data_IF_143356866405
#
_entry.id   IF_143356866405
#
_cell.length_a   1.000
_cell.length_b   1.000
_cell.length_c   1.000
_cell.angle_alpha   90.00
_cell.angle_beta   90.00
_cell.angle_gamma   90.00
#
_symmetry.space_group_name_H-M   'P 1'
#
loop_
_entity.id
_entity.type
_entity.pdbx_description
1 polymer ?
#
# COMPACT_ATOMS: atom_id res chain seq x y z
N UNK A 1 -3.28 -14.50 -23.32
CA UNK A 1 -3.40 -15.75 -22.81
C UNK A 1 -3.31 -15.86 -21.65
N UNK A 2 -3.78 -16.49 -21.07
CA UNK A 2 -3.59 -16.51 -19.11
C UNK A 2 -2.58 -17.43 -19.15
N UNK A 3 -1.71 -16.28 -17.57
CA UNK A 3 -0.17 -16.80 -17.36
C UNK A 3 -0.76 -17.86 -16.16
N UNK A 4 -0.65 -19.22 -16.85
CA UNK A 4 -1.16 -20.34 -15.84
C UNK A 4 0.45 -20.79 -15.12
N UNK A 5 0.12 -19.95 -13.93
CA UNK A 5 0.54 -20.05 -12.44
C UNK A 5 0.99 -21.46 -11.79
N UNK A 6 2.34 -21.86 -11.84
CA UNK A 6 2.93 -23.54 -11.39
C UNK A 6 2.39 -23.44 -9.85
N UNK A 7 1.93 -24.40 -9.64
CA UNK A 7 1.62 -24.77 -8.17
C UNK A 7 2.94 -24.98 -7.87
N UNK A 8 3.48 -24.82 -6.01
CA UNK A 8 4.49 -24.97 -5.70
C UNK A 8 4.41 -25.39 -4.38
N UNK A 9 5.04 -26.69 -3.67
CA UNK A 9 5.24 -27.20 -2.48
C UNK A 9 5.31 -26.27 -0.81
N UNK A 10 4.36 -26.17 -0.11
CA UNK A 10 4.55 -25.54 1.06
C UNK A 10 5.86 -25.95 1.95
N UNK A 11 7.14 -24.98 2.44
CA UNK A 11 8.10 -25.55 2.85
C UNK A 11 7.33 -25.84 4.72
N UNK A 12 6.46 -25.30 5.14
CA UNK A 12 5.95 -25.77 6.51
C UNK A 12 4.74 -27.10 6.17
N UNK A 13 3.42 -26.88 5.62
CA UNK A 13 2.75 -27.57 5.81
C UNK A 13 2.81 -28.82 5.08
N UNK A 14 3.87 -28.81 3.75
CA UNK A 14 3.37 -29.22 3.03
C UNK A 14 2.95 -29.32 2.02
N UNK A 15 1.78 -28.61 1.87
CA UNK A 15 0.31 -28.32 0.75
C UNK A 15 0.61 -27.37 -0.70
N UNK A 16 0.52 -28.09 -2.02
CA UNK A 16 0.44 -27.43 -3.16
C UNK A 16 -0.44 -25.95 -2.76
N UNK A 17 0.06 -25.04 -3.06
CA UNK A 17 0.01 -23.41 -3.23
C UNK A 17 0.23 -23.10 -4.46
N UNK A 18 -0.50 -22.03 -4.87
CA UNK A 18 -0.70 -20.82 -6.18
C UNK A 18 0.53 -19.84 -5.44
N UNK A 19 1.35 -19.65 -5.97
CA UNK A 19 1.93 -18.45 -5.22
C UNK A 19 1.66 -17.34 -5.97
N UNK A 20 1.73 -16.02 -5.06
CA UNK A 20 1.51 -14.27 -5.44
C UNK A 20 2.24 -14.13 -6.40
N UNK A 21 1.34 -14.09 -7.97
CA UNK A 21 2.22 -13.74 -8.82
C UNK A 21 3.48 -12.26 -8.69
N UNK A 22 2.84 -11.55 -7.62
CA UNK A 22 3.84 -10.20 -7.36
C UNK A 22 4.99 -10.86 -6.70
N UNK A 23 5.02 -12.30 -5.92
CA UNK A 23 6.09 -12.61 -5.41
C UNK A 23 6.48 -14.08 -5.40
N UNK A 24 6.19 -14.29 -7.06
CA UNK A 24 6.04 -15.90 -7.49
C UNK A 24 7.07 -16.63 -7.18
N UNK A 25 8.33 -15.57 -7.86
CA UNK A 25 10.38 -16.29 -7.46
C UNK A 25 10.06 -16.64 -6.04
N UNK A 26 10.12 -15.74 -5.07
CA UNK A 26 10.40 -15.45 -3.68
C UNK A 26 9.58 -16.33 -2.93
N UNK A 27 8.46 -16.55 -3.35
CA UNK A 27 7.31 -17.01 -2.24
C UNK A 27 7.37 -18.52 -1.89
N UNK A 28 7.99 -19.27 -0.32
CA UNK A 28 8.47 -20.52 -0.15
C UNK A 28 7.17 -21.04 0.41
N UNK A 29 5.91 -20.40 1.16
CA UNK A 29 5.23 -20.63 1.99
C UNK A 29 3.87 -20.08 1.55
N UNK A 30 2.86 -21.28 2.16
CA UNK A 30 1.44 -21.00 1.44
C UNK A 30 0.89 -19.35 2.48
N UNK A 31 -0.62 -19.27 2.11
CA UNK A 31 -1.18 -17.94 2.74
C UNK A 31 -1.47 -18.80 4.20
N UNK A 32 -1.08 -19.94 4.53
CA UNK A 32 -2.16 -20.46 5.67
C UNK A 32 -1.09 -19.78 7.04
N UNK A 33 -1.92 -19.16 7.86
CA UNK A 33 -1.44 -17.99 9.30
C UNK A 33 -0.55 -18.93 9.95
N UNK A 34 -0.16 -20.21 9.89
CA UNK A 34 0.70 -20.97 10.71
C UNK A 34 1.88 -21.28 9.83
N UNK A 35 1.36 -20.98 8.76
CA UNK A 35 2.36 -20.97 7.51
C UNK A 35 3.37 -19.29 7.60
N UNK A 36 2.58 -18.61 7.57
CA UNK A 36 3.25 -17.25 7.79
C UNK A 36 4.01 -16.93 9.25
N UNK A 37 3.40 -17.57 10.40
CA UNK A 37 4.49 -17.19 11.44
C UNK A 37 5.59 -18.06 11.04
N UNK A 38 5.59 -19.30 10.20
CA UNK A 38 6.83 -20.35 10.20
C UNK A 38 7.87 -19.91 9.42
N UNK A 39 7.21 -19.16 8.06
CA UNK A 39 7.60 -18.32 7.51
C UNK A 39 8.93 -16.79 7.57
N UNK A 40 7.82 -16.27 8.95
CA UNK A 40 8.77 -15.21 9.85
C UNK A 40 9.87 -15.99 10.81
N UNK A 41 9.52 -17.16 11.41
CA UNK A 41 10.25 -17.36 12.53
C UNK A 41 11.95 -18.13 12.14
N UNK A 42 11.19 -18.63 10.49
CA UNK A 42 12.83 -18.79 9.57
C UNK A 42 13.42 -17.42 9.40
N UNK A 43 12.87 -16.73 8.52
CA UNK A 43 13.46 -15.74 8.31
C UNK A 43 14.31 -14.95 9.40
N UNK A 44 13.41 -14.86 10.32
CA UNK A 44 14.21 -14.32 11.62
C UNK A 44 15.42 -14.97 12.19
N UNK A 45 15.46 -16.31 12.38
CA UNK A 45 16.04 -16.95 12.68
C UNK A 45 17.79 -17.00 11.65
N UNK A 46 17.19 -17.15 10.69
CA UNK A 46 18.52 -17.09 9.53
C UNK A 46 19.03 -15.55 9.87
N UNK A 47 18.30 -14.24 10.32
CA UNK A 47 18.60 -12.86 10.59
C UNK A 47 19.86 -12.65 11.35
N UNK A 48 19.34 -13.61 12.40
CA UNK A 48 20.11 -13.83 14.03
C UNK A 48 21.12 -14.43 14.23
N UNK A 49 21.14 -15.55 12.81
CA UNK A 49 22.33 -16.16 12.95
C UNK A 49 23.62 -15.34 12.49
N UNK A 50 23.74 -14.27 11.62
CA UNK A 50 24.82 -13.14 11.42
C UNK A 50 25.33 -12.58 12.70
N UNK A 51 26.77 -12.63 13.03
CA UNK A 51 27.02 -12.19 14.28
C UNK A 51 26.77 -10.52 14.90
N UNK A 52 26.20 -9.91 13.80
CA UNK A 52 26.10 -8.26 14.30
C UNK A 52 25.01 -8.31 14.48
N UNK A 53 23.60 -9.20 13.96
CA UNK A 53 22.69 -8.97 14.31
C UNK A 53 22.13 -9.95 15.66
N UNK A 54 22.91 -10.80 16.21
CA UNK A 54 22.65 -11.95 17.54
C UNK A 54 22.76 -11.16 18.93
N UNK A 55 23.06 -10.09 18.93
CA UNK A 55 22.36 -9.39 20.03
C UNK A 55 21.45 -7.99 20.16
N UNK A 56 20.80 -7.99 18.42
CA UNK A 56 20.58 -6.68 18.60
C UNK A 56 18.87 -6.80 19.18
N UNK A 57 18.13 -7.79 19.79
CA UNK A 57 16.91 -7.33 20.86
C UNK A 57 17.30 -7.81 22.29
N UNK A 58 19.04 -7.73 22.71
CA UNK A 58 19.08 -8.25 24.04
C UNK A 58 20.43 -7.15 24.32
N UNK A 59 20.84 -6.08 23.19
CA UNK A 59 22.56 -5.49 23.54
C UNK A 59 21.63 -4.11 24.23
N UNK A 60 22.77 -3.84 25.26
CA UNK A 60 22.49 -2.56 25.81
C UNK A 60 21.94 -1.54 24.98
N UNK A 61 22.81 -1.37 23.46
CA UNK A 61 22.62 -0.47 21.99
C UNK A 61 20.83 -0.43 22.11
N UNK A 62 20.14 -1.53 22.26
CA UNK A 62 19.11 -1.26 21.89
C UNK A 62 18.07 -1.23 22.41
N UNK A 63 18.49 -1.19 23.95
CA UNK A 63 17.88 -0.52 25.10
C UNK A 63 17.87 0.87 25.30
N UNK A 64 18.96 1.50 24.41
CA UNK A 64 19.08 3.07 24.57
C UNK A 64 18.33 3.53 23.73
N UNK A 65 19.06 2.72 22.32
CA UNK A 65 17.73 3.03 20.88
C UNK A 65 16.00 3.47 20.99
N UNK A 66 15.50 2.10 22.09
CA UNK A 66 14.61 2.47 22.34
C UNK A 66 14.41 3.62 23.66
N UNK A 67 14.92 3.65 24.60
CA UNK A 67 14.52 4.88 25.54
C UNK A 67 14.72 6.21 25.06
N UNK A 68 15.62 6.10 23.64
CA UNK A 68 15.87 7.53 23.45
C UNK A 68 14.16 7.63 22.49
N UNK A 69 14.12 6.54 21.48
CA UNK A 69 12.96 7.13 20.84
C UNK A 69 11.82 7.19 21.36
N UNK A 70 11.58 6.58 22.85
CA UNK A 70 10.50 6.87 23.57
C UNK A 70 10.50 8.49 23.78
N UNK A 71 11.75 8.91 24.42
CA UNK A 71 12.10 10.21 24.59
C UNK A 71 11.36 10.88 23.63
N UNK A 72 12.00 11.16 22.10
CA UNK A 72 11.51 11.81 21.34
C UNK A 72 9.93 11.11 20.68
N UNK A 73 9.43 10.31 21.03
CA UNK A 73 7.91 10.06 20.31
C UNK A 73 7.18 10.05 21.88
N UNK A 74 6.78 10.97 23.16
CA UNK A 74 5.86 10.85 24.04
C UNK A 74 4.63 10.22 23.39
N UNK A 75 3.70 9.68 23.98
CA UNK A 75 2.55 9.31 24.06
C UNK A 75 2.07 8.52 22.93
N UNK A 76 3.28 7.70 22.30
CA UNK A 76 3.05 7.10 21.09
C UNK A 76 2.00 5.40 20.99
N UNK A 77 2.18 4.99 23.02
CA UNK A 77 1.67 4.36 23.45
C UNK A 77 0.04 4.16 23.30
N UNK A 78 -0.16 5.50 23.46
CA UNK A 78 -1.86 5.85 23.59
C UNK A 78 -2.11 5.79 22.09
N UNK A 79 -3.73 4.43 22.06
CA UNK A 79 -3.97 3.84 21.36
C UNK A 79 -4.89 5.25 20.82
N UNK A 80 -4.54 6.02 19.35
CA UNK A 80 -5.95 6.61 18.83
C UNK A 80 -7.13 5.37 17.86
N UNK A 81 -8.01 5.73 17.91
CA UNK A 81 -8.74 4.70 18.17
C UNK A 81 -8.44 3.96 16.43
N UNK A 82 -8.97 2.42 16.48
CA UNK A 82 -8.98 1.60 15.22
C UNK A 82 -7.89 1.75 14.44
N UNK A 83 -6.50 1.95 14.58
CA UNK A 83 -5.65 1.52 13.48
C UNK A 83 -6.30 0.61 12.07
N UNK A 84 -6.57 0.92 11.18
CA UNK A 84 -7.10 0.34 10.09
C UNK A 84 -5.75 -1.00 9.53
N UNK A 85 -5.40 -1.41 10.53
CA UNK A 85 -4.42 -2.65 9.80
C UNK A 85 -5.35 -3.75 9.75
N UNK A 86 -6.56 -3.74 9.40
CA UNK A 86 -7.21 -4.90 8.63
C UNK A 86 -6.18 -4.97 7.63
N UNK A 87 -5.46 -5.76 7.49
CA UNK A 87 -4.87 -6.63 6.00
C UNK A 87 -5.77 -6.78 4.99
N UNK A 88 -5.53 -6.21 4.16
CA UNK A 88 -6.29 -7.06 2.70
C UNK A 88 -6.16 -8.44 2.47
N UNK A 89 -7.20 -9.09 3.24
CA UNK A 89 -7.06 -10.16 3.09
C UNK A 89 -8.47 -10.09 1.89
N UNK A 90 -8.17 -10.56 0.55
CA UNK A 90 -9.31 -10.63 -0.25
C UNK A 90 -10.98 -10.87 0.02
N UNK A 91 -11.58 -9.58 0.46
CA UNK A 91 -12.78 -9.91 0.85
C UNK A 91 -13.37 -10.73 -0.34
N UNK A 92 -14.41 -11.93 -0.33
CA UNK A 92 -15.26 -12.60 -1.07
C UNK A 92 -16.05 -11.11 -1.04
N UNK A 93 -16.07 -10.52 -2.06
CA UNK A 93 -17.23 -9.72 -2.36
C UNK A 93 -18.17 -10.69 -2.78
N UNK A 94 -19.16 -10.47 -1.84
CA UNK A 94 -20.51 -11.03 -2.14
C UNK A 94 -21.02 -9.85 -3.54
N UNK A 95 -21.54 -11.24 -4.29
CA UNK A 95 -21.79 -10.72 -5.58
C UNK A 95 -22.95 -9.45 -5.52
N UNK A 96 -22.44 -8.10 -5.65
CA UNK A 96 -23.41 -7.18 -5.65
C UNK A 96 -23.37 -6.75 -6.66
N UNK A 97 -24.76 -6.99 -7.03
CA UNK A 97 -24.91 -6.96 -8.85
C UNK A 97 -25.07 -5.08 -8.90
N UNK A 98 -23.74 -4.89 -9.04
CA UNK A 98 -23.65 -3.33 -9.62
C UNK A 98 -24.38 -3.62 -11.13
N UNK A 99 -25.44 -2.88 -11.37
CA UNK A 99 -25.71 -3.01 -12.91
C UNK A 99 -24.41 -2.35 -13.47
N UNK A 100 -24.20 -2.84 -14.49
CA UNK A 100 -23.14 -2.26 -15.50
C UNK A 100 -24.06 -1.71 -16.37
N UNK A 101 -23.77 -0.36 -16.17
CA UNK A 101 -23.33 0.83 -17.04
C UNK A 101 -22.04 1.03 -17.24
N UNK A 102 -21.44 -0.15 -18.05
CA UNK A 102 -20.09 0.13 -18.68
C UNK A 102 -20.40 1.16 -19.70
N UNK A 103 -19.73 2.23 -19.38
CA UNK A 103 -19.44 3.33 -20.30
C UNK A 103 -18.17 2.36 -20.86
N UNK A 104 -17.75 2.22 -21.68
CA UNK A 104 -16.55 1.43 -22.38
C UNK A 104 -15.36 2.14 -22.21
N UNK A 105 -15.12 3.26 -21.19
CA UNK A 105 -13.72 3.72 -21.44
C UNK A 105 -13.58 3.36 -19.68
N UNK A 106 -12.12 2.90 -18.89
CA UNK A 106 -12.09 2.78 -18.39
C UNK A 106 -12.65 3.89 -17.22
N UNK A 107 -12.52 3.73 -15.82
CA UNK A 107 -12.77 5.02 -14.73
C UNK A 107 -11.19 6.00 -14.84
N UNK A 108 -10.17 5.23 -14.55
CA UNK A 108 -9.20 6.29 -15.42
C UNK A 108 -9.23 6.89 -16.54
N UNK A 109 -9.58 6.27 -17.89
CA UNK A 109 -9.79 7.18 -18.62
C UNK A 109 -10.32 8.26 -18.75
N UNK A 110 -12.11 7.84 -18.41
CA UNK A 110 -12.73 9.01 -18.02
C UNK A 110 -11.86 10.51 -16.79
N UNK A 111 -11.21 10.00 -16.36
CA UNK A 111 -11.11 10.72 -15.25
C UNK A 111 -9.87 11.66 -15.43
N UNK A 112 -9.07 10.91 -16.52
CA UNK A 112 -8.10 11.42 -17.60
C UNK A 112 -8.64 12.45 -18.69
N UNK A 113 -9.34 12.28 -19.24
CA UNK A 113 -10.02 12.76 -20.16
C UNK A 113 -11.15 13.83 -19.64
N UNK A 114 -11.53 13.99 -18.68
CA UNK A 114 -11.81 14.95 -17.71
C UNK A 114 -10.67 16.19 -17.50
N UNK A 115 -9.54 15.82 -16.98
CA UNK A 115 -8.56 16.44 -16.33
C UNK A 115 -8.40 16.86 -17.38
N UNK A 116 -7.97 16.43 -18.80
CA UNK A 116 -7.49 17.24 -20.25
C UNK A 116 -8.39 18.08 -21.04
N UNK A 117 -9.50 18.08 -20.33
CA UNK A 117 -10.60 19.00 -21.04
C UNK A 117 -10.58 20.61 -19.92
N UNK A 118 -10.59 20.23 -19.10
CA UNK A 118 -10.71 21.16 -17.85
C UNK A 118 -9.25 21.91 -17.81
N UNK A 119 -7.77 21.34 -18.33
CA UNK A 119 -6.41 21.81 -18.34
C UNK A 119 -6.59 22.59 -19.59
N UNK A 120 -7.32 22.23 -20.64
CA UNK A 120 -7.19 22.93 -21.79
C UNK A 120 -8.14 24.12 -21.51
N UNK A 121 -9.56 24.32 -21.16
CA UNK A 121 -10.26 25.19 -21.10
C UNK A 121 -9.71 26.14 -20.10
N UNK A 122 -9.05 25.83 -18.61
CA UNK A 122 -8.52 26.81 -18.24
C UNK A 122 -7.33 27.56 -18.82
N UNK A 123 -6.80 27.14 -19.81
CA UNK A 123 -5.27 27.54 -20.12
C UNK A 123 -6.29 28.75 -21.50
N UNK A 124 -7.03 28.09 -22.11
CA UNK A 124 -7.69 28.87 -22.76
C UNK A 124 -8.43 30.20 -22.09
N UNK A 125 -8.70 30.12 -21.14
CA UNK A 125 -9.38 31.21 -20.75
C UNK A 125 -8.55 31.93 -19.58
N UNK A 126 -7.54 31.62 -19.70
CA UNK A 126 -6.05 32.18 -18.90
C UNK A 126 -5.35 32.57 -19.87
N UNK A 127 -5.24 32.10 -21.35
CA UNK A 127 -3.77 32.33 -22.16
C UNK A 127 -2.79 31.80 -22.32
N UNK A 128 -2.75 30.93 -20.82
CA UNK A 128 -1.39 30.39 -20.35
C UNK A 128 -1.33 28.91 -20.14
N UNK A 129 -0.61 28.15 -21.07
CA UNK A 129 -0.73 26.55 -21.17
C UNK A 129 0.53 26.32 -19.74
N UNK A 130 0.86 26.76 -19.06
CA UNK A 130 1.76 26.66 -17.82
C UNK A 130 1.36 25.84 -16.80
N UNK A 131 1.33 24.69 -16.30
CA UNK A 131 0.59 23.86 -15.22
C UNK A 131 0.74 25.21 -13.85
N UNK A 132 1.96 25.94 -13.39
CA UNK A 132 1.84 26.66 -12.62
C UNK A 132 0.69 27.35 -12.27
N UNK A 133 0.84 28.51 -13.70
CA UNK A 133 -0.02 29.54 -13.92
C UNK A 133 -1.14 29.28 -13.49
N UNK A 134 -1.83 28.05 -14.28
CA UNK A 134 -3.20 27.54 -14.06
C UNK A 134 -3.79 26.69 -12.46
N UNK A 135 -2.65 25.93 -11.96
CA UNK A 135 -2.84 26.20 -10.36
C UNK A 135 -2.94 27.58 -9.48
N UNK A 136 -2.18 28.50 -10.14
CA UNK A 136 -2.35 29.80 -9.51
C UNK A 136 -3.55 30.44 -9.78
N UNK A 137 -4.10 30.67 -10.76
CA UNK A 137 -5.46 31.03 -11.13
C UNK A 137 -6.92 30.07 -10.40
N UNK A 138 -6.58 29.29 -10.74
CA UNK A 138 -7.22 28.19 -9.83
C UNK A 138 -7.35 28.17 -8.56
N UNK A 139 -6.68 28.59 -7.82
CA UNK A 139 -6.27 28.77 -6.60
C UNK A 139 -7.32 30.12 -5.84
N UNK A 140 -7.10 31.24 -6.87
CA UNK A 140 -7.23 32.01 -6.53
C UNK A 140 -8.59 32.55 -6.68
N UNK A 141 -9.25 32.38 -7.75
CA UNK A 141 -10.62 32.02 -8.07
C UNK A 141 -11.73 31.09 -7.08
N UNK A 142 -10.90 29.84 -6.95
CA UNK A 142 -11.70 29.06 -5.71
C UNK A 142 -11.73 29.99 -4.55
N UNK A 143 -10.83 30.46 -3.63
CA UNK A 143 -10.59 31.75 -3.12
C UNK A 143 -11.71 32.79 -3.14
N UNK A 144 -11.85 33.69 -3.94
CA UNK A 144 -12.89 34.50 -4.59
C UNK A 144 -14.44 34.22 -4.68
N UNK A 145 -14.69 33.02 -4.71
CA UNK A 145 -15.64 32.29 -4.72
C UNK A 145 -16.13 31.70 -3.26
N UNK A 146 -14.96 31.64 -1.95
CA UNK A 146 -15.64 31.21 -0.49
C UNK A 146 -15.60 32.75 0.24
N UNK A 147 -15.74 33.58 -0.28
CA UNK A 147 -15.58 34.94 0.31
C UNK A 147 -17.51 35.46 -0.08
N UNK A 148 -18.07 34.67 -0.70
CA UNK A 148 -19.37 34.97 -0.93
C UNK A 148 -20.27 34.12 -0.33
#
# INVERSE_FOLDING_TARGET
>A
MAQRFRKRKCRNCGDFFIPDPRNIRKQKYCGKPECRKASKATAQARWLTKKENKNYFRGPENVCRVQEWRKHNPGYWRRKGNALQDHSNEKTLGKQYVVKQLTKDALQDLLMTQHTVLVGLIAHLTGTALQDDIANTTRRRLRALNYR
#
